data_IF_436965576963
#
_entry.id   IF_436965576963
#
_cell.length_a   1.000
_cell.length_b   1.000
_cell.length_c   1.000
_cell.angle_alpha   90.00
_cell.angle_beta   90.00
_cell.angle_gamma   90.00
#
_symmetry.space_group_name_H-M   'P 1'
#
loop_
_entity.id
_entity.type
_entity.pdbx_description
1 polymer ?
#
# COMPACT_ATOMS: atom_id res chain seq x y z
N UNK A 1 -8.60 -0.03 8.36
CA UNK A 1 -9.72 -0.12 7.60
C UNK A 1 -10.00 0.81 6.62
N UNK A 2 -10.66 1.90 6.99
CA UNK A 2 -10.90 2.55 6.12
C UNK A 2 -9.89 3.14 5.17
N UNK A 3 -9.04 3.45 5.68
CA UNK A 3 -7.24 4.18 4.86
C UNK A 3 -7.45 3.19 3.44
N UNK A 4 -7.54 1.79 4.14
CA UNK A 4 -6.92 0.52 3.42
C UNK A 4 -8.05 0.18 2.64
N UNK A 5 -9.66 0.75 2.76
CA UNK A 5 -10.48 0.58 1.75
C UNK A 5 -10.65 1.67 0.82
N UNK A 6 -10.13 3.04 0.91
CA UNK A 6 -9.92 4.04 0.61
C UNK A 6 -8.91 4.16 -0.45
N UNK A 7 -7.65 3.53 -0.73
CA UNK A 7 -6.31 3.29 -0.89
C UNK A 7 -7.19 1.90 -2.31
N UNK A 8 -7.76 1.14 -1.88
CA UNK A 8 -8.09 0.23 -3.27
C UNK A 8 -9.44 1.35 -3.97
N UNK A 9 -9.75 2.05 -3.81
CA UNK A 9 -11.06 3.19 -4.36
C UNK A 9 -9.86 4.31 -5.35
N UNK A 10 -8.87 4.29 -4.83
CA UNK A 10 -8.15 5.74 -5.45
C UNK A 10 -7.17 4.83 -7.08
N UNK A 11 -6.97 3.41 -6.10
CA UNK A 11 -6.14 2.58 -6.90
C UNK A 11 -6.73 2.32 -8.41
N UNK A 12 -7.86 2.03 -7.39
CA UNK A 12 -9.25 2.06 -9.37
C UNK A 12 -9.45 3.20 -10.12
N UNK A 13 -8.90 4.12 -9.69
CA UNK A 13 -8.69 5.45 -10.46
C UNK A 13 -7.35 5.43 -11.58
N UNK A 14 -6.00 4.72 -10.86
CA UNK A 14 -5.14 4.74 -11.68
C UNK A 14 -5.40 3.20 -12.99
N UNK A 15 -6.30 2.38 -12.29
CA UNK A 15 -6.49 1.38 -13.65
C UNK A 15 -7.75 1.97 -14.31
N UNK A 16 -8.48 2.41 -14.21
CA UNK A 16 -9.51 3.17 -15.61
C UNK A 16 -8.78 3.61 -15.97
N UNK A 17 -7.97 4.91 -15.56
CA UNK A 17 -6.47 5.43 -16.24
C UNK A 17 -5.75 4.65 -17.68
N UNK A 18 -4.91 3.44 -16.69
CA UNK A 18 -4.70 2.32 -17.60
C UNK A 18 -5.63 2.43 -18.69
N UNK A 19 -6.58 1.68 -18.18
CA UNK A 19 -7.51 1.05 -19.39
C UNK A 19 -7.65 1.85 -20.90
N UNK A 20 -8.26 3.15 -20.13
CA UNK A 20 -9.17 4.28 -21.18
C UNK A 20 -8.01 5.17 -21.83
N UNK A 21 -6.86 5.46 -21.24
CA UNK A 21 -5.82 6.51 -21.47
C UNK A 21 -6.50 7.78 -20.82
N UNK A 22 -7.33 7.99 -20.59
CA UNK A 22 -8.24 9.03 -19.47
C UNK A 22 -7.89 9.03 -18.16
N UNK A 23 -7.15 10.16 -18.31
CA UNK A 23 -6.15 10.75 -16.85
C UNK A 23 -7.09 10.99 -15.41
N UNK A 24 -6.94 9.76 -14.92
CA UNK A 24 -7.84 9.47 -13.49
C UNK A 24 -6.82 9.66 -12.06
N UNK A 25 -6.31 10.96 -11.63
CA UNK A 25 -5.23 10.91 -10.61
C UNK A 25 -5.83 10.05 -8.80
N UNK A 26 -4.99 9.20 -8.67
CA UNK A 26 -5.30 8.73 -6.99
C UNK A 26 -5.77 9.56 -5.99
N UNK A 27 -5.80 10.74 -6.01
CA UNK A 27 -6.65 11.58 -5.61
C UNK A 27 -7.04 12.87 -6.18
N UNK A 28 -7.93 13.56 -6.32
CA UNK A 28 -7.99 15.07 -6.96
C UNK A 28 -7.08 16.14 -5.94
N UNK A 29 -7.76 15.91 -5.04
CA UNK A 29 -6.86 17.04 -4.14
C UNK A 29 -6.40 15.86 -2.69
N UNK A 30 -5.33 16.74 -1.70
CA UNK A 30 -5.43 16.44 -0.63
C UNK A 30 -6.05 15.99 0.33
N UNK A 31 -6.82 17.55 -0.03
CA UNK A 31 -8.53 17.20 0.98
C UNK A 31 -9.26 16.13 0.49
N UNK A 32 -9.52 15.84 -0.58
CA UNK A 32 -10.30 14.91 -1.06
C UNK A 32 -9.68 12.99 -0.59
N UNK A 33 -8.53 12.88 -0.43
CA UNK A 33 -7.91 11.87 0.39
C UNK A 33 -7.84 12.36 1.47
N UNK A 34 -8.41 12.80 2.07
CA UNK A 34 -8.37 12.79 3.96
C UNK A 34 -9.71 12.62 4.70
N UNK A 35 -10.52 13.74 3.04
CA UNK A 35 -12.73 13.23 3.11
C UNK A 35 -12.47 11.69 3.09
N UNK A 36 -12.07 11.19 2.20
CA UNK A 36 -11.92 9.17 1.49
C UNK A 36 -11.91 8.74 2.86
N UNK A 37 -10.50 8.99 4.04
CA UNK A 37 -10.88 8.06 4.89
C UNK A 37 -11.41 9.04 6.03
N UNK A 38 -11.74 9.99 6.57
CA UNK A 38 -12.58 10.41 7.22
C UNK A 38 -14.08 10.48 7.30
N UNK A 39 -14.71 9.76 6.63
CA UNK A 39 -16.05 9.22 6.56
C UNK A 39 -15.91 7.51 7.34
N UNK A 40 -14.44 7.18 7.75
CA UNK A 40 -14.67 5.73 8.01
C UNK A 40 -14.91 5.89 9.39
N UNK A 41 -14.59 6.43 10.30
CA UNK A 41 -15.04 6.39 11.94
C UNK A 41 -16.17 6.50 12.24
N UNK A 42 -17.82 7.15 11.11
CA UNK A 42 -19.16 7.57 11.29
C UNK A 42 -19.50 5.93 10.56
N UNK A 43 -18.80 5.17 10.50
CA UNK A 43 -19.37 3.62 9.75
C UNK A 43 -19.48 2.89 10.66
N UNK A 44 -20.54 1.79 10.93
CA UNK A 44 -20.40 0.69 11.53
C UNK A 44 -19.51 -0.55 11.30
N UNK A 45 -18.96 -1.07 12.56
CA UNK A 45 -18.00 -2.33 11.36
C UNK A 45 -18.52 -3.48 10.86
N UNK A 46 -20.06 -3.30 10.27
CA UNK A 46 -20.93 -4.03 9.00
C UNK A 46 -20.23 -3.27 7.61
N UNK A 47 -20.04 -1.96 7.73
CA UNK A 47 -20.31 -1.08 6.70
C UNK A 47 -18.97 -0.83 6.04
N UNK A 48 -17.93 -1.13 7.18
CA UNK A 48 -16.27 -0.91 7.00
C UNK A 48 -16.02 -2.40 6.68
N UNK A 49 -16.55 -3.43 7.63
CA UNK A 49 -16.23 -4.62 6.33
C UNK A 49 -16.76 -4.55 4.77
N UNK A 50 -17.83 -4.18 5.05
CA UNK A 50 -18.36 -4.28 3.62
C UNK A 50 -17.86 -3.47 2.31
N UNK A 51 -17.50 -2.03 2.84
CA UNK A 51 -16.73 -1.60 1.79
C UNK A 51 -15.23 -1.77 1.97
N UNK A 52 -14.23 -2.37 2.54
CA UNK A 52 -13.48 -3.12 2.65
C UNK A 52 -13.41 -4.22 1.48
N UNK A 53 -14.30 -4.90 1.35
CA UNK A 53 -14.55 -6.30 0.77
C UNK A 53 -14.71 -5.79 -0.48
N UNK A 54 -15.80 -4.91 -0.88
CA UNK A 54 -16.52 -4.44 -2.21
C UNK A 54 -15.32 -3.54 -2.93
N UNK A 55 -14.30 -2.51 -2.16
CA UNK A 55 -13.19 -1.86 -2.60
C UNK A 55 -12.32 -2.66 -3.22
N UNK A 56 -11.91 -3.92 -2.63
CA UNK A 56 -10.82 -5.22 -2.62
C UNK A 56 -11.21 -5.84 -3.99
N UNK A 57 -12.47 -6.20 -4.30
CA UNK A 57 -13.13 -6.66 -5.67
C UNK A 57 -13.34 -6.26 -6.74
N UNK A 58 -13.71 -4.74 -6.57
CA UNK A 58 -13.73 -3.96 -7.46
C UNK A 58 -12.59 -3.53 -8.36
N UNK A 59 -11.06 -3.59 -7.51
CA UNK A 59 -9.64 -3.19 -7.98
C UNK A 59 -9.95 -4.43 -8.65
N UNK A 60 -9.52 -5.62 -7.94
CA UNK A 60 -9.13 -6.83 -8.45
C UNK A 60 -9.64 -7.64 -9.88
N UNK A 61 -11.26 -6.83 -10.08
CA UNK A 61 -11.58 -6.88 -11.23
C UNK A 61 -11.53 -6.55 -12.35
N UNK A 62 -10.65 -4.65 -11.64
CA UNK A 62 -10.22 -3.92 -12.70
C UNK A 62 -8.57 -4.49 -13.01
N UNK A 63 -8.39 -4.94 -12.43
CA UNK A 63 -6.77 -5.40 -12.70
C UNK A 63 -6.90 -6.84 -13.95
N UNK A 64 -7.86 -7.77 -13.29
CA UNK A 64 -7.91 -8.57 -14.02
C UNK A 64 -8.23 -8.52 -15.66
N UNK A 65 -8.97 -6.82 -16.17
CA UNK A 65 -9.69 -6.60 -16.81
C UNK A 65 -8.22 -6.29 -17.97
N UNK A 66 -7.54 -5.96 -17.77
CA UNK A 66 -5.96 -4.74 -18.16
C UNK A 66 -5.46 -5.83 -19.52
N UNK A 67 -5.29 -4.95 -20.53
CA UNK A 67 -4.66 -6.14 -21.65
C UNK A 67 -2.99 -5.77 -21.29
N UNK A 68 -2.33 -6.98 -21.91
CA UNK A 68 -0.31 -6.57 -21.87
C UNK A 68 -0.17 -5.02 -22.38
N UNK A 69 -1.40 -4.71 -23.48
CA UNK A 69 -0.65 -3.22 -23.45
C UNK A 69 -1.12 -1.76 -22.37
N UNK A 70 -2.46 -2.05 -21.80
CA UNK A 70 -2.72 -1.50 -20.77
C UNK A 70 -2.00 -1.60 -19.68
N UNK A 71 -1.19 -2.77 -19.22
CA UNK A 71 -1.05 -2.76 -18.18
C UNK A 71 1.01 -1.99 -18.52
N UNK A 72 1.38 -1.68 -19.69
CA UNK A 72 2.07 -0.67 -20.29
C UNK A 72 1.95 1.03 -20.11
N UNK A 73 1.01 1.03 -20.14
CA UNK A 73 0.27 2.54 -19.94
C UNK A 73 0.60 3.36 -18.39
N UNK A 74 1.11 4.42 -18.82
CA UNK A 74 1.75 5.32 -17.73
C UNK A 74 0.80 6.00 -16.96
N UNK A 75 1.07 5.98 -15.86
CA UNK A 75 -0.08 6.79 -14.51
C UNK A 75 0.99 7.28 -13.65
N UNK A 76 0.42 8.50 -12.70
CA UNK A 76 0.90 9.11 -12.07
C UNK A 76 0.67 8.48 -10.32
N UNK A 77 1.38 8.51 -9.64
CA UNK A 77 1.16 7.82 -8.48
C UNK A 77 0.94 9.28 -8.01
N UNK A 78 0.21 8.90 -6.41
CA UNK A 78 0.00 10.36 -5.44
C UNK A 78 1.48 10.99 -5.20
N UNK A 79 2.50 10.35 -5.38
CA UNK A 79 3.44 10.84 -5.23
C UNK A 79 4.55 11.56 -6.41
N UNK A 80 3.77 11.66 -7.22
CA UNK A 80 4.02 12.55 -8.54
C UNK A 80 4.85 11.30 -9.56
N UNK A 81 5.21 10.38 -8.74
CA UNK A 81 5.86 9.51 -9.62
C UNK A 81 5.25 8.78 -11.14
N UNK A 82 5.73 9.21 -12.24
CA UNK A 82 5.08 8.53 -13.22
C UNK A 82 5.78 6.95 -13.37
N UNK A 83 4.72 6.07 -13.71
CA UNK A 83 4.98 4.63 -13.64
C UNK A 83 3.99 3.82 -14.70
N UNK A 84 4.56 2.60 -15.43
CA UNK A 84 3.61 1.80 -15.86
C UNK A 84 2.70 1.12 -14.64
N UNK A 85 1.36 0.81 -15.32
CA UNK A 85 0.62 0.42 -14.46
C UNK A 85 0.50 -0.99 -13.93
N UNK A 86 1.61 -1.48 -14.33
CA UNK A 86 2.20 -2.67 -13.27
C UNK A 86 2.98 -2.87 -11.99
N UNK A 87 2.71 -1.32 -11.56
CA UNK A 87 3.30 -1.08 -9.83
C UNK A 87 2.10 -1.09 -9.26
N UNK A 88 0.80 -1.16 -10.26
CA UNK A 88 -0.49 -1.00 -9.24
C UNK A 88 -0.59 -1.86 -7.98
N UNK A 89 -0.28 -3.29 -8.40
CA UNK A 89 -0.32 -4.93 -7.28
C UNK A 89 0.56 -4.35 -6.46
N UNK A 90 2.08 -3.67 -6.81
CA UNK A 90 2.91 -3.93 -6.07
C UNK A 90 2.53 -2.41 -4.65
N UNK A 91 2.07 -1.33 -5.34
CA UNK A 91 0.84 -0.47 -4.63
C UNK A 91 0.21 -1.04 -3.63
N UNK A 92 -0.73 -1.91 -4.03
CA UNK A 92 -1.59 -2.27 -3.31
C UNK A 92 -1.14 -3.23 -2.12
N UNK A 93 -0.37 -4.26 -2.74
CA UNK A 93 0.71 -5.11 -1.52
C UNK A 93 0.65 -4.39 0.07
N UNK A 94 1.90 -3.88 -0.49
CA UNK A 94 2.76 -2.92 0.56
C UNK A 94 0.99 -2.04 1.70
N UNK A 95 0.19 -1.44 1.36
CA UNK A 95 -0.94 -0.98 1.90
C UNK A 95 -1.40 -2.05 2.39
N UNK A 96 -1.59 -3.67 1.98
CA UNK A 96 -2.58 -4.46 2.72
C UNK A 96 -1.70 -5.05 3.29
N UNK A 97 -0.44 -5.70 3.41
CA UNK A 97 0.52 -6.02 4.04
C UNK A 97 0.54 -5.70 5.35
N UNK A 98 1.42 -4.39 5.24
CA UNK A 98 1.96 -3.57 6.38
C UNK A 98 0.49 -3.38 7.19
N UNK A 99 -0.64 -2.76 6.73
CA UNK A 99 -1.71 -2.38 7.53
C UNK A 99 -2.47 -3.94 7.97
N UNK A 100 -2.14 -5.00 7.67
CA UNK A 100 -2.72 -6.12 8.17
C UNK A 100 -1.74 -6.26 9.95
N UNK A 101 -0.80 -5.83 9.70
CA UNK A 101 0.39 -6.31 11.24
C UNK A 101 -0.50 -5.00 11.81
N UNK A 102 -0.53 -3.34 11.52
CA UNK A 102 -1.00 -2.15 12.22
C UNK A 102 -2.26 -2.31 12.95
N UNK A 103 -3.22 -3.63 12.25
CA UNK A 103 -4.33 -3.41 12.82
C UNK A 103 -4.28 -4.34 14.08
N UNK A 104 -3.22 -5.10 15.31
CA UNK A 104 -2.78 -5.08 16.13
C UNK A 104 -3.45 -6.72 16.95
N UNK A 105 -4.51 -7.03 15.54
CA UNK A 105 -4.96 -8.35 16.61
C UNK A 105 -4.27 -8.95 16.99
N UNK A 106 -2.77 -9.24 16.60
CA UNK A 106 -1.79 -10.35 17.08
C UNK A 106 -1.88 -11.53 15.69
N UNK A 107 -2.85 -11.28 14.84
CA UNK A 107 -3.15 -12.53 13.96
C UNK A 107 -2.02 -12.44 12.73
N UNK A 108 -1.53 -11.38 12.32
CA UNK A 108 -0.49 -10.66 11.36
C UNK A 108 0.66 -10.58 11.77
N UNK A 109 1.96 -10.85 11.83
CA UNK A 109 3.05 -10.09 11.66
C UNK A 109 3.90 -10.08 10.70
N UNK A 110 4.89 -9.02 10.62
CA UNK A 110 5.63 -9.06 9.63
C UNK A 110 6.65 -10.38 9.22
N UNK A 111 6.37 -11.75 10.39
CA UNK A 111 7.11 -12.76 9.93
C UNK A 111 6.32 -13.69 9.59
N UNK A 112 4.85 -13.03 9.10
CA UNK A 112 3.43 -14.04 8.29
C UNK A 112 3.78 -13.91 7.38
N UNK A 113 4.57 -12.60 6.43
CA UNK A 113 4.13 -11.95 4.95
C UNK A 113 5.57 -12.92 4.49
N UNK A 114 5.49 -12.92 2.95
CA UNK A 114 5.98 -13.62 2.13
C UNK A 114 7.45 -13.02 2.10
N UNK A 115 8.51 -13.85 2.06
CA UNK A 115 9.96 -13.57 1.94
C UNK A 115 10.39 -12.62 0.60
N UNK A 116 9.79 -12.84 -0.34
CA UNK A 116 10.04 -12.12 -1.52
C UNK A 116 9.48 -10.89 -1.48
N UNK A 117 8.05 -10.54 -0.49
CA UNK A 117 7.78 -9.36 -0.16
C UNK A 117 8.21 -8.52 0.47
N UNK A 118 8.75 -8.94 1.17
CA UNK A 118 9.92 -8.64 2.47
C UNK A 118 11.02 -7.92 2.01
N UNK A 119 11.50 -9.04 1.03
CA UNK A 119 12.94 -8.48 0.45
C UNK A 119 12.48 -7.35 -0.58
N UNK A 120 11.79 -7.14 -1.21
CA UNK A 120 11.47 -6.37 -2.35
C UNK A 120 10.91 -4.70 -0.98
N UNK A 121 10.47 -5.24 -0.05
CA UNK A 121 9.63 -3.88 0.56
C UNK A 121 10.90 -3.33 1.46
N UNK A 122 12.01 -4.24 2.14
CA UNK A 122 13.13 -3.80 2.76
C UNK A 122 13.79 -2.95 1.60
N UNK A 123 14.03 -3.30 0.03
CA UNK A 123 15.08 -2.56 -0.94
C UNK A 123 14.38 -1.39 -1.19
N UNK A 124 12.72 -1.66 -1.19
CA UNK A 124 12.10 -0.21 -1.62
C UNK A 124 11.98 0.99 -0.64
N UNK A 125 12.27 0.85 0.81
CA UNK A 125 12.03 1.72 1.67
C UNK A 125 13.64 1.62 2.07
N UNK A 126 14.64 1.53 1.97
CA UNK A 126 16.17 1.72 2.53
C UNK A 126 16.33 2.62 1.30
N UNK A 127 16.25 2.40 0.18
CA UNK A 127 16.42 3.04 -0.97
C UNK A 127 15.93 4.46 -0.82
N UNK A 128 14.39 4.52 -0.85
CA UNK A 128 13.66 5.90 -0.39
C UNK A 128 14.22 6.82 0.77
N UNK A 129 14.79 6.07 1.95
CA UNK A 129 15.43 6.48 3.30
C UNK A 129 16.53 7.27 2.96
N UNK A 130 17.64 6.74 1.36
CA UNK A 130 18.93 7.13 1.47
C UNK A 130 19.54 6.18 2.29
N UNK A 131 19.12 4.99 3.06
CA UNK A 131 20.24 4.34 3.94
C UNK A 131 21.19 2.88 3.36
N UNK A 132 22.38 3.89 3.42
CA UNK A 132 23.81 3.11 2.99
C UNK A 132 23.72 1.56 3.76
N UNK A 133 23.50 1.75 4.84
CA UNK A 133 23.72 0.46 5.58
C UNK A 133 22.29 -0.44 6.36
N UNK A 134 21.81 -1.65 6.56
CA UNK A 134 20.97 -2.07 7.61
C UNK A 134 21.46 -2.57 8.34
N UNK A 135 20.41 -2.83 9.66
CA UNK A 135 21.09 -3.70 10.66
C UNK A 135 21.22 -4.74 10.43
N UNK A 136 22.03 -5.46 11.38
CA UNK A 136 21.82 -7.27 11.25
C UNK A 136 20.71 -7.75 11.48
N UNK A 137 20.35 -8.77 10.94
CA UNK A 137 19.14 -9.43 11.84
C UNK A 137 18.14 -10.42 11.08
N UNK A 138 16.84 -10.98 11.79
CA UNK A 138 16.03 -11.35 10.42
C UNK A 138 15.36 -10.49 10.00
N UNK A 139 15.04 -11.24 8.96
CA UNK A 139 14.22 -10.03 7.12
C UNK A 139 13.26 -9.40 7.98
N UNK A 140 11.81 -10.35 8.80
CA UNK A 140 11.00 -9.90 9.41
C UNK A 140 11.19 -8.71 10.12
N UNK A 141 12.44 -8.58 11.13
CA UNK A 141 12.91 -7.23 11.78
C UNK A 141 13.21 -6.18 11.26
N UNK A 142 14.36 -6.39 10.57
CA UNK A 142 14.54 -5.19 9.70
C UNK A 142 13.16 -4.99 9.07
N UNK A 143 12.45 -5.47 8.13
CA UNK A 143 11.12 -4.91 7.37
C UNK A 143 10.69 -4.18 8.38
N UNK A 144 9.89 -4.53 9.59
CA UNK A 144 9.33 -4.01 10.92
C UNK A 144 10.43 -2.45 11.25
N UNK A 145 11.67 -2.72 11.04
CA UNK A 145 11.94 -1.10 11.86
C UNK A 145 11.79 -0.30 10.80
N UNK A 146 12.13 -0.87 9.35
CA UNK A 146 12.37 0.09 7.97
C UNK A 146 10.77 0.95 8.05
N UNK A 147 9.88 -0.10 8.18
CA UNK A 147 8.47 0.60 8.14
C UNK A 147 8.05 1.45 8.88
N UNK A 148 8.70 1.77 10.53
CA UNK A 148 9.14 1.96 11.90
C UNK A 148 7.74 1.28 12.64
N UNK A 149 7.67 0.22 12.51
CA UNK A 149 6.68 -0.94 13.12
C UNK A 149 7.37 -1.07 14.63
N UNK A 150 6.71 -1.58 15.47
CA UNK A 150 7.14 -2.61 16.78
C UNK A 150 8.19 -3.94 15.83
N UNK A 151 9.69 -3.63 16.77
CA UNK A 151 10.57 -4.77 16.05
C UNK A 151 11.83 -5.03 17.53
N UNK A 152 12.62 -5.94 17.05
CA UNK A 152 13.02 -6.96 18.51
C UNK A 152 14.42 -6.45 17.91
N UNK A 153 14.96 -5.59 17.21
CA UNK A 153 16.64 -5.17 17.04
C UNK A 153 16.81 -3.78 18.00
N UNK A 154 18.42 -4.52 18.31
CA UNK A 154 19.17 -3.53 19.73
C UNK A 154 19.85 -3.00 18.77
N UNK A 155 19.55 -1.58 19.22
CA UNK A 155 20.53 -0.34 18.98
C UNK A 155 20.69 0.23 17.77
N UNK A 156 19.43 0.32 16.98
CA UNK A 156 18.77 1.17 15.87
C UNK A 156 18.38 1.88 16.45
N UNK A 157 18.53 3.13 15.30
CA UNK A 157 17.59 4.32 15.57
C UNK A 157 16.13 4.19 15.30
N UNK A 158 15.86 5.06 16.32
CA UNK A 158 13.75 4.99 15.87
C UNK A 158 13.65 5.76 13.80
N UNK A 159 13.10 4.81 13.92
CA UNK A 159 12.34 5.94 12.03
C UNK A 159 10.73 5.77 12.29
N UNK A 160 10.56 6.74 11.73
CA UNK A 160 9.11 7.45 11.95
C UNK A 160 8.43 6.40 10.97
N UNK A 161 6.88 6.27 11.07
CA UNK A 161 5.87 5.34 10.29
C UNK A 161 5.92 5.69 8.81
N UNK A 162 6.52 4.18 7.80
CA UNK A 162 6.49 4.47 6.67
C UNK A 162 5.29 3.89 5.79
N UNK A 163 4.21 4.68 5.12
CA UNK A 163 2.67 4.68 4.79
C UNK A 163 2.01 5.07 5.88
#
# INVERSE_FOLDING_TARGET
MAHVAANADALGNLVHWAATGEKKPMYASAEERAAGIAKGPALSGEELRSWLTASAHRLAAGLDRLTDEQWQHEVVTAQGRTVSATELPWMRAREVCVHAVDLGTGVVTFADLPEDFLTALVAEISAKRALTELPDGPLPEVAAWLAGRPHALVGVPELGPWL
#
